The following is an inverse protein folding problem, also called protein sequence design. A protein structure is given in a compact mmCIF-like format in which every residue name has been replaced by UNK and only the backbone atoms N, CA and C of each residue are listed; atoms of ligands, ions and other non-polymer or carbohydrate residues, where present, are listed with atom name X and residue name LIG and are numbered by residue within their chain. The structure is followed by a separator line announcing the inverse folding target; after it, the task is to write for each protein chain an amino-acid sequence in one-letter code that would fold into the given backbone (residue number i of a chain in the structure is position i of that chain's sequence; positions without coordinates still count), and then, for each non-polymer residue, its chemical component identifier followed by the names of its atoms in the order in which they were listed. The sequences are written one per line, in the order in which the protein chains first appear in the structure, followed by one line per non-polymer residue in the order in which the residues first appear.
data_IF_697427625588
#
_entry.id   IF_697427625588
#
_cell.length_a   1.000
_cell.length_b   1.000
_cell.length_c   1.000
_cell.angle_alpha   90.00
_cell.angle_beta   90.00
_cell.angle_gamma   90.00
#
_symmetry.space_group_name_H-M   'P 1'
#
loop_
_entity.id
_entity.type
_entity.pdbx_description
1 polymer ?
#
# COMPACT_ATOMS: atom_id res chain seq x y z
N UNK A 1 2.41 12.90 -22.69
CA UNK A 1 2.46 11.73 -22.07
C UNK A 1 1.67 11.67 -21.06
N UNK A 2 0.27 10.83 -21.08
CA UNK A 2 -1.05 10.93 -20.16
C UNK A 2 -0.88 9.91 -18.76
N UNK A 3 -1.20 10.72 -17.58
CA UNK A 3 -1.12 9.73 -16.45
C UNK A 3 -1.06 8.25 -17.05
N UNK A 4 -2.01 7.30 -17.12
CA UNK A 4 -1.69 6.35 -17.56
C UNK A 4 -0.46 5.41 -17.92
N UNK A 5 -0.37 6.00 -19.04
CA UNK A 5 0.95 5.68 -19.92
C UNK A 5 2.19 5.79 -19.34
N UNK A 6 2.15 6.82 -18.17
CA UNK A 6 3.50 7.19 -17.34
C UNK A 6 2.95 5.83 -16.42
N UNK A 7 1.79 5.57 -15.48
CA UNK A 7 1.76 4.09 -14.68
C UNK A 7 2.44 2.82 -15.30
N UNK A 8 1.87 3.04 -16.59
CA UNK A 8 2.33 1.95 -17.33
C UNK A 8 3.87 1.26 -17.62
N UNK A 9 4.34 2.27 -17.69
CA UNK A 9 5.89 2.88 -17.76
C UNK A 9 6.39 2.03 -16.91
N UNK A 10 6.16 2.59 -15.55
CA UNK A 10 6.49 2.01 -13.95
C UNK A 10 6.27 0.72 -13.90
N UNK A 11 4.63 0.47 -14.07
CA UNK A 11 4.68 -0.68 -14.03
C UNK A 11 5.41 -1.76 -14.57
N UNK A 12 5.86 -2.02 -16.15
CA UNK A 12 6.80 -2.39 -16.90
C UNK A 12 7.98 -2.20 -16.34
N UNK A 13 8.76 -0.93 -15.84
CA UNK A 13 9.96 -0.63 -15.47
C UNK A 13 10.23 -1.67 -14.25
N UNK A 14 9.29 -2.02 -13.48
CA UNK A 14 9.50 -2.69 -11.96
C UNK A 14 9.63 -3.95 -11.93
N UNK A 15 8.27 -4.60 -13.11
CA UNK A 15 8.51 -5.56 -13.46
C UNK A 15 9.54 -6.20 -14.01
N UNK A 16 9.81 -5.63 -14.90
CA UNK A 16 11.40 -5.86 -15.65
C UNK A 16 12.49 -5.56 -15.10
N UNK A 17 12.73 -4.88 -14.25
CA UNK A 17 14.18 -4.77 -13.11
C UNK A 17 14.15 -5.67 -11.71
N UNK A 18 12.51 -5.89 -11.59
CA UNK A 18 12.77 -6.94 -10.26
C UNK A 18 12.34 -7.63 -10.19
N UNK A 19 11.48 -8.07 -10.84
CA UNK A 19 10.81 -9.19 -10.60
C UNK A 19 11.50 -10.69 -11.83
N UNK A 20 10.99 -12.07 -11.00
CA UNK A 20 11.95 -13.07 -10.93
C UNK A 20 10.88 -14.28 -10.54
N UNK A 21 11.49 -15.68 -10.70
CA UNK A 21 11.09 -16.82 -9.84
C UNK A 21 11.33 -17.01 -8.41
N UNK A 22 10.49 -17.27 -7.63
CA UNK A 22 11.02 -17.59 -6.09
C UNK A 22 11.26 -18.79 -6.07
N UNK A 23 12.65 -18.91 -5.90
CA UNK A 23 13.35 -19.86 -5.66
C UNK A 23 14.01 -21.35 -6.93
N UNK A 24 13.70 -20.11 -8.44
CA UNK A 24 13.39 -20.74 -9.50
C UNK A 24 12.23 -21.58 -10.24
N UNK A 25 11.17 -21.26 -9.18
CA UNK A 25 10.29 -22.42 -9.28
C UNK A 25 9.27 -22.09 -10.17
N UNK A 26 8.70 -22.69 -11.49
CA UNK A 26 8.02 -22.03 -12.15
C UNK A 26 6.56 -21.96 -11.61
N UNK A 27 5.49 -20.67 -12.14
CA UNK A 27 4.61 -20.16 -11.52
C UNK A 27 4.43 -19.36 -10.77
N UNK A 28 5.66 -19.08 -10.00
CA UNK A 28 5.87 -18.02 -9.15
C UNK A 28 6.51 -16.97 -9.66
N UNK A 29 6.24 -15.70 -8.55
CA UNK A 29 6.80 -14.63 -8.84
C UNK A 29 7.31 -14.23 -7.65
N UNK A 30 8.49 -13.02 -7.63
CA UNK A 30 9.00 -12.41 -6.47
C UNK A 30 9.41 -11.22 -7.00
N UNK A 31 9.49 -9.98 -6.41
CA UNK A 31 10.16 -8.84 -6.90
C UNK A 31 11.53 -8.64 -5.61
N UNK A 32 12.63 -8.95 -6.42
CA UNK A 32 13.98 -8.80 -5.94
C UNK A 32 14.27 -7.30 -4.81
N UNK A 33 14.69 -7.42 -3.65
CA UNK A 33 14.87 -6.20 -3.10
C UNK A 33 15.48 -4.70 -3.18
N UNK A 34 16.39 -5.28 -4.43
CA UNK A 34 17.19 -4.33 -5.67
C UNK A 34 17.49 -4.69 -6.64
N UNK A 35 17.95 -4.42 -7.26
CA UNK A 35 18.38 -3.91 -8.79
C UNK A 35 20.14 -3.66 -9.33
N UNK A 36 21.21 -4.22 -9.84
CA UNK A 36 20.77 -5.64 -9.48
C UNK A 36 20.60 -6.45 -8.59
N UNK A 37 20.06 -7.84 -9.12
CA UNK A 37 19.72 -8.70 -7.88
C UNK A 37 20.46 -9.15 -6.64
N UNK A 38 20.74 -8.74 -5.41
CA UNK A 38 21.64 -9.13 -4.29
C UNK A 38 21.91 -10.87 -4.70
N UNK A 39 23.09 -10.91 -4.49
CA UNK A 39 23.71 -12.29 -4.70
C UNK A 39 23.85 -13.23 -3.25
N UNK A 40 23.77 -12.21 -2.02
CA UNK A 40 23.72 -12.79 -0.94
C UNK A 40 22.22 -14.03 -0.66
N UNK A 41 22.75 -15.38 -0.67
CA UNK A 41 22.07 -16.12 0.38
C UNK A 41 21.15 -15.78 1.82
N UNK A 42 21.84 -14.10 2.27
CA UNK A 42 21.39 -13.80 3.93
C UNK A 42 20.78 -12.77 3.54
N UNK A 43 20.30 -12.50 1.81
CA UNK A 43 19.68 -11.53 1.70
C UNK A 43 18.22 -10.93 2.63
N UNK A 44 17.57 -10.08 3.12
CA UNK A 44 16.47 -9.94 4.06
C UNK A 44 15.41 -10.21 3.00
N UNK A 45 13.94 -10.88 3.54
CA UNK A 45 13.13 -11.34 3.15
C UNK A 45 12.21 -10.02 3.37
N UNK A 46 12.02 -9.44 2.41
CA UNK A 46 11.05 -8.24 2.67
C UNK A 46 9.52 -8.37 2.06
N UNK A 47 8.55 -9.34 3.01
CA UNK A 47 7.76 -9.85 2.92
C UNK A 47 6.97 -8.52 2.71
N UNK A 48 6.27 -7.49 3.43
CA UNK A 48 5.32 -6.60 3.12
C UNK A 48 5.48 -6.03 1.64
N UNK A 49 6.73 -5.40 1.11
CA UNK A 49 7.27 -5.08 0.24
C UNK A 49 6.73 -6.19 -1.15
N UNK A 50 6.68 -7.09 -1.07
CA UNK A 50 5.28 -7.77 -1.67
C UNK A 50 4.37 -7.52 -1.67
N UNK A 51 3.45 -7.48 -0.72
CA UNK A 51 2.50 -7.25 -0.51
C UNK A 51 2.19 -5.65 -0.88
N UNK A 52 2.86 -4.97 -1.04
CA UNK A 52 2.82 -3.46 -1.79
C UNK A 52 3.02 -3.40 -3.44
N UNK A 53 3.72 -4.78 -3.54
CA UNK A 53 4.07 -5.00 -4.77
C UNK A 53 2.71 -5.67 -5.68
N UNK A 54 2.19 -6.42 -4.96
CA UNK A 54 0.65 -7.44 -5.49
C UNK A 54 -0.16 -6.08 -5.38
N UNK A 55 0.07 -5.46 -4.30
CA UNK A 55 -1.30 -4.09 -4.32
C UNK A 55 -1.13 -3.29 -5.56
N UNK A 56 0.05 -3.14 -6.05
CA UNK A 56 0.30 -1.80 -7.15
C UNK A 56 0.06 -3.03 -8.74
N UNK A 57 0.41 -4.24 -8.59
CA UNK A 57 -0.17 -5.31 -10.20
C UNK A 57 -1.96 -5.31 -9.75
N UNK A 58 -2.44 -5.38 -8.70
CA UNK A 58 -4.10 -5.38 -8.85
C UNK A 58 -4.58 -3.78 -8.99
N UNK A 59 -3.93 -2.41 -8.92
CA UNK A 59 -4.16 -1.37 -9.60
C UNK A 59 -3.95 -1.25 -11.09
N UNK A 60 -2.58 -1.89 -11.38
CA UNK A 60 -2.54 -1.95 -12.69
C UNK A 60 -3.74 -3.03 -13.75
N UNK A 61 -4.12 -3.91 -13.27
CA UNK A 61 -5.41 -4.80 -13.41
C UNK A 61 -6.11 -4.11 -14.02
N UNK A 62 -6.28 -3.38 -12.60
CA UNK A 62 -7.74 -2.37 -12.71
C UNK A 62 -7.96 -1.35 -13.43
N UNK A 63 -6.28 -0.44 -13.78
CA UNK A 63 -6.21 0.36 -14.98
C UNK A 63 -7.03 -0.36 -16.63
N UNK A 64 -6.23 -1.34 -16.41
CA UNK A 64 -6.85 -2.22 -17.97
C UNK A 64 -8.03 -3.00 -17.81
N UNK A 65 -8.82 -2.95 -17.03
CA UNK A 65 -10.18 -3.69 -16.79
C UNK A 65 -10.66 -3.46 -18.58
N UNK A 66 -10.31 -2.33 -19.24
CA UNK A 66 -11.71 -2.52 -20.67
C UNK A 66 -10.50 -3.16 -21.81
N UNK A 67 -9.38 -3.91 -21.58
CA UNK A 67 -8.60 -3.91 -21.77
C UNK A 67 -8.31 -6.37 -21.61
N UNK A 68 -9.43 -6.44 -21.51
CA UNK A 68 -9.56 -7.67 -20.86
C UNK A 68 -7.82 -8.55 -20.98
N UNK A 69 -7.60 -8.76 -21.98
CA UNK A 69 -6.28 -9.76 -22.38
C UNK A 69 -4.95 -9.04 -21.31
N UNK A 70 -5.03 -7.74 -21.27
CA UNK A 70 -4.08 -7.72 -20.21
C UNK A 70 -4.40 -7.42 -19.14
N UNK A 71 -5.54 -6.88 -18.74
CA UNK A 71 -6.02 -6.93 -17.10
C UNK A 71 -5.49 -8.58 -16.79
N UNK A 72 -5.73 -9.34 -17.71
CA UNK A 72 -5.70 -10.99 -17.41
C UNK A 72 -4.38 -11.34 -16.96
N UNK A 73 -3.40 -10.61 -18.05
CA UNK A 73 -2.17 -10.80 -18.05
C UNK A 73 -0.98 -10.62 -16.65
N UNK A 74 -1.73 -9.23 -16.20
CA UNK A 74 -1.26 -8.64 -14.80
C UNK A 74 -2.33 -9.36 -13.80
N UNK A 75 -3.18 -9.87 -13.47
CA UNK A 75 -4.13 -10.75 -12.64
C UNK A 75 -3.17 -12.06 -12.67
N UNK A 76 -2.56 -12.40 -13.35
CA UNK A 76 -2.00 -14.11 -13.36
C UNK A 76 -0.45 -13.85 -12.60
N UNK A 77 0.08 -12.91 -13.23
CA UNK A 77 1.76 -12.02 -11.97
C UNK A 77 1.06 -11.73 -10.54
N UNK A 78 -0.21 -11.48 -10.25
CA UNK A 78 -0.41 -11.01 -8.76
C UNK A 78 -0.41 -12.54 -8.26
N UNK A 79 -1.47 -13.38 -9.17
CA UNK A 79 -1.51 -14.80 -8.81
C UNK A 79 0.13 -15.82 -8.41
N UNK A 80 0.99 -15.68 -9.17
CA UNK A 80 2.17 -16.01 -9.36
C UNK A 80 2.96 -15.29 -8.22
N UNK A 81 2.95 -13.66 -7.88
CA UNK A 81 3.50 -13.27 -6.74
C UNK A 81 3.18 -14.02 -5.70
N UNK A 82 1.55 -13.97 -5.27
CA UNK A 82 0.87 -14.60 -3.83
C UNK A 82 1.46 -15.90 -4.23
N UNK A 83 1.36 -17.19 -5.45
CA UNK A 83 2.53 -18.14 -4.82
C UNK A 83 3.69 -17.87 -4.68
N UNK A 84 4.16 -17.24 -4.65
CA UNK A 84 5.88 -16.80 -4.47
C UNK A 84 6.14 -16.75 -2.96
N UNK A 85 5.38 -15.23 -2.83
CA UNK A 85 5.15 -14.84 -1.42
C UNK A 85 4.66 -16.31 0.01
N UNK A 86 4.02 -16.81 -0.46
CA UNK A 86 3.49 -18.62 0.39
C UNK A 86 4.67 -19.53 0.50
N UNK A 87 5.52 -19.74 -0.75
CA UNK A 87 6.26 -20.53 -0.91
C UNK A 87 7.76 -19.68 -0.19
N UNK A 88 8.00 -18.76 -0.35
CA UNK A 88 8.74 -17.77 0.09
C UNK A 88 8.99 -17.66 2.21
N UNK A 89 8.06 -17.87 2.48
CA UNK A 89 7.01 -18.06 3.76
C UNK A 89 7.09 -19.31 4.14
N UNK A 90 7.29 -20.45 3.57
CA UNK A 90 7.67 -21.65 4.08
C UNK A 90 6.46 -22.27 4.23
N UNK A 91 5.32 -21.74 3.02
CA UNK A 91 4.42 -22.88 2.28
C UNK A 91 2.88 -22.29 3.02
N UNK A 92 3.14 -21.47 4.00
CA UNK A 92 1.86 -20.20 4.50
C UNK A 92 1.86 -18.89 4.61
N UNK A 93 1.27 -18.28 4.46
CA UNK A 93 1.57 -16.47 4.31
C UNK A 93 1.05 -16.13 5.54
N UNK A 94 0.70 -16.97 6.53
CA UNK A 94 0.87 -16.52 8.15
C UNK A 94 1.73 -16.69 8.67
N UNK A 95 2.97 -17.27 8.20
CA UNK A 95 4.25 -17.48 8.38
C UNK A 95 5.09 -16.50 8.91
N UNK A 96 4.63 -15.58 9.81
CA UNK A 96 5.18 -14.14 9.40
C UNK A 96 5.19 -14.03 11.37
N UNK A 97 6.41 -13.04 11.99
CA UNK A 97 6.18 -12.73 13.41
C UNK A 97 5.31 -11.33 13.41
N UNK A 98 5.28 -10.59 12.37
CA UNK A 98 4.86 -9.18 11.89
C UNK A 98 3.49 -9.12 11.82
N UNK A 99 2.59 -8.61 12.41
CA UNK A 99 0.98 -7.93 12.15
C UNK A 99 0.70 -7.26 11.12
N UNK A 100 1.37 -6.47 11.34
CA UNK A 100 1.68 -5.61 10.20
C UNK A 100 1.98 -5.91 8.98
N UNK A 101 3.00 -6.56 8.71
CA UNK A 101 3.49 -7.37 7.50
C UNK A 101 1.99 -7.67 7.05
N UNK A 102 1.68 -8.90 7.98
CA UNK A 102 0.35 -9.95 7.44
C UNK A 102 -0.91 -9.16 7.16
N UNK A 103 -0.93 -7.70 7.82
CA UNK A 103 -2.12 -6.86 7.57
C UNK A 103 -2.06 -6.35 5.75
N UNK A 104 -1.30 -5.87 5.71
CA UNK A 104 -0.64 -5.23 4.44
C UNK A 104 -1.06 -6.39 3.26
N UNK A 105 -0.39 -7.44 3.48
CA UNK A 105 -0.73 -8.72 2.60
C UNK A 105 -2.51 -9.11 2.46
N UNK A 106 -2.80 -9.18 3.92
CA UNK A 106 -4.54 -8.93 3.52
C UNK A 106 -5.57 -8.25 2.89
N UNK A 107 -5.01 -7.20 2.80
CA UNK A 107 -5.32 -6.16 2.34
C UNK A 107 -5.09 -6.15 0.14
N UNK A 108 -3.69 -6.69 0.50
CA UNK A 108 -3.70 -6.47 -1.26
C UNK A 108 -4.58 -7.73 -1.75
N UNK A 109 -4.91 -9.07 -1.23
CA UNK A 109 -5.44 -10.37 -1.30
C UNK A 109 -6.43 -9.87 -1.36
N UNK A 110 -7.29 -9.53 -0.41
CA UNK A 110 -9.05 -8.69 -0.55
C UNK A 110 -9.06 -8.28 -2.01
N UNK A 111 -7.84 -7.44 -2.06
CA UNK A 111 -8.32 -6.68 -3.14
C UNK A 111 -8.33 -7.27 -4.42
N UNK A 112 -6.99 -8.58 -4.72
CA UNK A 112 -6.82 -9.64 -5.98
C UNK A 112 -8.28 -10.64 -6.23
N UNK A 113 -8.75 -10.69 -4.69
CA UNK A 113 -9.86 -11.39 -4.71
C UNK A 113 -11.29 -10.33 -5.41
N UNK A 114 -10.94 -9.20 -5.20
CA UNK A 114 -12.43 -8.24 -5.70
C UNK A 114 -12.19 -8.49 -7.40
N UNK A 115 -10.81 -7.95 -7.81
CA UNK A 115 -9.95 -8.19 -9.20
C UNK A 115 -11.00 -9.54 -9.91
N UNK A 116 -10.28 -10.21 -9.42
CA UNK A 116 -10.66 -11.54 -9.54
C UNK A 116 -12.66 -12.18 -9.78
N UNK A 117 -13.22 -11.10 -9.20
CA UNK A 117 -14.50 -11.48 -9.09
C UNK A 117 -15.27 -10.62 -9.87
N UNK A 118 -14.31 -9.08 -10.53
CA UNK A 118 -14.46 -8.15 -11.20
C UNK A 118 -14.66 -8.73 -13.09
N UNK A 119 -13.39 -9.87 -12.85
CA UNK A 119 -12.82 -10.08 -14.23
C UNK A 119 -13.34 -11.50 -14.79
N UNK A 120 -13.65 -12.24 -13.31
CA UNK A 120 -14.11 -13.61 -14.43
C UNK A 120 -15.74 -14.12 -13.26
N UNK A 121 -16.02 -13.32 -12.34
CA UNK A 121 -17.53 -13.16 -11.88
C UNK A 121 -17.23 -14.17 -10.11
N UNK A 122 -15.79 -14.28 -10.15
CA UNK A 122 -15.35 -15.68 -9.01
C UNK A 122 -14.41 -15.38 -8.66
N UNK A 123 -13.98 -15.26 -7.47
CA UNK A 123 -12.86 -15.05 -6.37
C UNK A 123 -11.79 -16.29 -6.62
N UNK A 124 -10.47 -16.70 -6.55
CA UNK A 124 -10.12 -17.33 -6.39
C UNK A 124 -9.61 -18.17 -5.27
N UNK A 125 -9.76 -19.13 -4.82
CA UNK A 125 -10.06 -19.65 -3.98
C UNK A 125 -8.29 -19.38 -2.81
N UNK A 126 -7.72 -19.49 -3.64
CA UNK A 126 -6.43 -19.19 -3.09
C UNK A 126 -6.42 -17.92 -2.03
N UNK A 127 -7.02 -17.36 -2.71
CA UNK A 127 -7.04 -15.88 -2.14
C UNK A 127 -8.03 -15.65 -1.12
N UNK A 128 -9.07 -16.47 -1.38
CA UNK A 128 -9.95 -16.54 -0.14
C UNK A 128 -9.64 -17.01 0.98
N UNK A 129 -8.68 -18.53 1.19
CA UNK A 129 -7.89 -19.48 2.09
C UNK A 129 -7.01 -18.45 2.68
N UNK A 130 -6.18 -17.61 1.51
CA UNK A 130 -5.08 -16.92 2.56
C UNK A 130 -5.68 -15.82 3.48
N UNK A 131 -6.54 -15.52 2.41
CA UNK A 131 -7.38 -13.71 3.54
C UNK A 131 -7.86 -14.05 4.95
N UNK A 132 -8.93 -15.29 4.90
CA UNK A 132 -9.19 -15.94 6.02
C UNK A 132 -8.55 -16.38 6.85
N UNK A 133 -7.09 -16.81 6.38
CA UNK A 133 -5.88 -17.12 6.86
C UNK A 133 -5.22 -16.31 7.92
N UNK A 134 -5.27 -14.94 7.33
CA UNK A 134 -4.91 -13.65 7.90
C UNK A 134 -4.97 -12.99 8.51
N UNK A 135 -7.18 -12.87 8.31
CA UNK A 135 -7.55 -12.42 9.03
C UNK A 135 -7.55 -12.92 10.55
N UNK A 136 -7.47 -14.10 10.53
CA UNK A 136 -7.57 -15.17 11.75
C UNK A 136 -6.28 -14.71 12.26
N UNK A 137 -5.32 -14.50 12.01
CA UNK A 137 -3.81 -14.44 12.42
C UNK A 137 -3.61 -12.75 13.31
N UNK A 138 -4.25 -11.66 12.47
CA UNK A 138 -4.34 -10.73 12.88
C UNK A 138 -5.40 -10.52 13.74
N UNK A 139 -6.24 -11.47 14.04
CA UNK A 139 -7.07 -10.94 15.40
C UNK A 139 -6.46 -11.37 16.52
N UNK A 140 -5.25 -12.37 16.35
CA UNK A 140 -4.63 -12.61 17.65
C UNK A 140 -3.43 -11.71 18.41
N UNK A 141 -3.62 -10.39 17.25
CA UNK A 141 -2.76 -9.47 17.76
C UNK A 141 -3.78 -8.03 18.11
N UNK A 142 -4.57 -8.40 17.92
CA UNK A 142 -5.80 -7.18 18.50
C UNK A 142 -6.53 -8.54 20.12
N UNK A 143 -5.96 -7.73 21.19
CA UNK A 143 -6.38 -7.93 22.45
C UNK A 143 -6.56 -6.63 22.83
N UNK A 144 -7.03 -6.70 24.44
CA UNK A 144 -8.19 -5.56 25.15
C UNK A 144 -6.52 -4.84 25.96
N UNK A 145 -5.56 -5.20 26.21
CA UNK A 145 -3.84 -5.01 26.48
C UNK A 145 -3.72 -4.00 26.05
N UNK A 146 -2.98 -2.65 26.62
CA UNK A 146 -3.60 -1.28 26.87
C UNK A 146 -4.40 -0.53 25.96
N UNK A 147 -5.45 -0.95 26.32
CA UNK A 147 -6.94 -0.43 26.49
C UNK A 147 -7.48 -0.67 24.80
N UNK A 148 -6.81 -1.69 23.76
CA UNK A 148 -7.04 -2.22 22.53
C UNK A 148 -6.01 -2.00 21.46
N UNK A 149 -6.26 -1.91 20.33
CA UNK A 149 -5.56 -1.94 19.25
C UNK A 149 -4.52 -3.43 19.11
N UNK A 150 -3.74 -3.42 18.11
CA UNK A 150 -3.41 -4.46 17.17
C UNK A 150 -1.65 -4.06 18.00
N UNK A 151 -1.11 -5.54 18.49
CA UNK A 151 0.03 -5.56 19.14
C UNK A 151 0.98 -5.57 17.42
N UNK A 152 2.16 -5.07 17.06
CA UNK A 152 3.06 -4.54 15.80
C UNK A 152 3.16 -6.08 15.59
N UNK A 153 3.99 -7.65 16.87
CA UNK A 153 4.31 -8.55 16.22
C UNK A 153 3.98 -9.22 17.69
N UNK A 154 4.57 -11.08 17.06
CA UNK A 154 4.15 -11.87 18.05
C UNK A 154 5.19 -11.69 19.95
N UNK A 155 6.14 -10.38 20.01
CA UNK A 155 6.65 -10.57 21.07
C UNK A 155 5.75 -9.48 22.38
N UNK A 156 4.61 -8.61 21.42
CA UNK A 156 3.51 -8.35 22.21
C UNK A 156 4.13 -6.98 23.09
N UNK A 157 5.01 -6.17 22.69
CA UNK A 157 6.00 -5.29 23.38
C UNK A 157 5.52 -3.92 22.85
N UNK A 158 5.03 -3.53 21.54
CA UNK A 158 4.61 -2.72 20.64
C UNK A 158 2.91 -2.79 20.62
N UNK A 159 2.47 -2.27 20.19
CA UNK A 159 1.01 -1.40 19.40
C UNK A 159 1.15 -0.23 18.60
N UNK A 160 1.52 -0.03 17.45
CA UNK A 160 1.37 0.65 17.01
C UNK A 160 0.32 0.90 15.18
N UNK A 161 0.85 2.02 14.98
CA UNK A 161 0.00 2.64 13.71
C UNK A 161 -0.01 1.51 12.58
N UNK A 162 1.37 1.61 12.33
CA UNK A 162 1.42 0.43 11.09
C UNK A 162 0.86 -0.52 11.46
N UNK A 163 0.37 -1.64 11.94
CA UNK A 163 -0.42 -2.68 12.50
C UNK A 163 -1.89 -2.26 12.38
N UNK A 164 -2.12 -1.16 13.65
CA UNK A 164 -3.51 -1.13 13.78
C UNK A 164 -4.25 -0.62 12.99
N UNK A 165 -3.79 0.05 12.09
CA UNK A 165 -4.29 1.55 11.04
C UNK A 165 -4.64 0.28 9.92
N UNK A 166 -4.21 -0.86 9.12
CA UNK A 166 -4.51 -1.13 8.09
C UNK A 166 -5.01 -2.62 8.62
N UNK A 167 -5.19 -3.10 10.01
CA UNK A 167 -6.17 -3.65 10.58
C UNK A 167 -7.62 -3.32 10.99
N UNK A 168 -7.26 -1.82 11.41
CA UNK A 168 -9.01 -1.42 11.16
C UNK A 168 -9.48 -1.24 9.64
N UNK A 169 -8.81 -0.83 8.62
CA UNK A 169 -9.05 -1.33 7.43
C UNK A 169 -9.78 -2.67 6.93
N UNK A 170 -9.12 -3.46 7.15
CA UNK A 170 -9.10 -4.44 7.05
C UNK A 170 -10.57 -5.46 7.73
N UNK A 171 -10.97 -5.21 8.99
CA UNK A 171 -11.92 -5.07 9.65
C UNK A 171 -13.15 -4.40 8.84
N UNK A 172 -13.24 -3.16 8.26
CA UNK A 172 -14.24 -2.56 7.88
C UNK A 172 -14.34 -3.89 6.48
N UNK A 173 -12.84 -3.60 5.17
CA UNK A 173 -13.67 -4.33 4.02
C UNK A 173 -13.97 -5.65 4.68
N UNK A 174 -14.22 -6.56 5.59
CA UNK A 174 -14.59 -7.80 6.29
C UNK A 174 -15.96 -7.72 7.04
N UNK A 175 -16.81 -6.57 6.99
CA UNK A 175 -18.19 -6.47 7.59
C UNK A 175 -17.98 -6.19 8.63
N UNK A 176 -16.24 -6.10 9.71
CA UNK A 176 -16.33 -6.64 11.10
C UNK A 176 -16.49 -4.48 11.48
N UNK A 177 -17.15 -3.84 11.23
CA UNK A 177 -17.66 -2.51 11.66
C UNK A 177 -16.82 -2.22 12.99
N UNK A 178 -17.71 -2.62 13.79
CA UNK A 178 -17.45 -2.57 15.24
C UNK A 178 -16.06 -3.16 15.89
N UNK A 179 -15.70 -3.85 15.55
CA UNK A 179 -14.22 -3.95 15.85
C UNK A 179 -12.87 -3.26 14.85
N UNK A 180 -13.55 -2.49 13.74
CA UNK A 180 -12.92 -1.29 13.20
C UNK A 180 -12.96 -0.27 13.59
N UNK A 181 -14.32 0.10 14.55
CA UNK A 181 -14.26 1.02 15.79
C UNK A 181 -13.56 1.23 16.59
N UNK A 182 -13.26 -0.27 17.26
CA UNK A 182 -12.59 -0.02 18.39
C UNK A 182 -11.50 -0.21 18.50
N UNK A 183 -10.93 -0.31 16.85
CA UNK A 183 -9.57 -0.27 16.69
C UNK A 183 -8.71 1.40 15.97
N UNK A 184 -10.01 2.10 15.48
CA UNK A 184 -10.03 3.21 15.48
C UNK A 184 -10.35 4.37 16.28
N UNK A 185 -10.72 3.97 17.28
CA UNK A 185 -11.01 4.83 18.75
C UNK A 185 -9.86 4.86 19.36
N UNK A 186 -9.33 3.61 19.73
CA UNK A 186 -7.83 3.25 20.42
C UNK A 186 -7.13 3.84 19.39
N UNK A 187 -6.59 4.05 17.81
CA UNK A 187 -6.19 4.72 17.48
C UNK A 187 -6.12 6.38 18.04
N UNK A 188 -7.10 7.03 18.24
CA UNK A 188 -7.27 8.36 18.06
C UNK A 188 -6.78 8.52 19.41
N UNK A 189 -7.57 7.63 20.85
CA UNK A 189 -7.05 8.01 22.07
C UNK A 189 -5.64 8.07 22.76
N UNK A 190 -4.70 7.40 21.35
CA UNK A 190 -3.43 6.62 21.67
C UNK A 190 -2.28 7.68 21.08
N UNK A 191 -2.33 7.51 19.83
CA UNK A 191 -1.46 7.99 19.14
C UNK A 191 -1.51 8.94 17.70
N UNK A 192 -3.32 9.99 18.06
CA UNK A 192 -3.53 11.22 17.41
C UNK A 192 -2.49 12.17 18.21
N UNK A 193 -2.05 13.43 17.34
CA UNK A 193 -1.81 14.50 17.61
C UNK A 193 -2.41 15.32 16.90
N UNK A 194 -3.55 15.95 17.96
CA UNK A 194 -4.53 16.67 17.67
C UNK A 194 -4.29 18.32 17.38
N UNK A 195 -3.00 18.78 17.70
CA UNK A 195 -2.52 20.24 16.93
C UNK A 195 -1.59 19.37 15.60
N UNK A 196 -1.08 18.32 15.17
CA UNK A 196 -0.69 18.46 13.62
C UNK A 196 -1.77 17.39 12.78
N UNK A 197 -2.81 17.12 13.57
CA UNK A 197 -3.67 16.14 13.09
C UNK A 197 -2.70 14.63 12.02
N UNK A 198 -2.12 14.31 12.77
CA UNK A 198 -1.43 13.06 12.10
C UNK A 198 -1.16 11.81 13.13
N UNK A 199 -0.91 10.61 12.77
CA UNK A 199 -0.92 9.78 14.05
C UNK A 199 0.95 9.85 14.29
N UNK A 200 1.46 9.31 15.37
CA UNK A 200 2.37 8.75 16.16
C UNK A 200 2.44 7.39 15.83
N UNK A 201 3.90 7.19 15.62
CA UNK A 201 4.20 5.62 15.34
C UNK A 201 4.05 4.73 16.33
N UNK A 202 3.85 4.47 17.44
CA UNK A 202 3.35 3.56 18.59
C UNK A 202 3.23 3.95 19.51
N UNK A 203 2.90 2.64 20.61
CA UNK A 203 3.10 2.59 21.95
C UNK A 203 3.88 1.43 22.61
N UNK A 204 5.21 1.81 22.96
CA UNK A 204 5.64 0.56 23.56
C UNK A 204 5.49 0.51 25.11
N UNK A 205 5.40 -0.92 25.31
CA UNK A 205 5.47 -1.66 26.78
C UNK A 205 7.28 -0.96 27.43
N UNK A 206 7.38 -0.54 28.04
CA UNK A 206 8.54 0.02 28.88
C UNK A 206 9.32 -1.22 29.78
N UNK A 207 7.73 -1.78 31.17
CA UNK A 207 7.82 -2.23 31.68
C UNK A 207 7.66 -3.63 31.91
N UNK A 208 7.73 -4.39 30.69
CA UNK A 208 6.96 -5.54 30.89
C UNK A 208 6.88 -6.38 32.06
N UNK A 209 6.31 -7.09 33.19
CA UNK A 209 5.94 -7.70 33.10
C UNK A 209 6.78 -7.76 35.08
N UNK A 210 6.87 -6.31 35.05
CA UNK A 210 6.92 -5.70 36.65
C UNK A 210 5.89 -5.44 37.33
N UNK A 211 4.70 -5.62 37.27
CA UNK A 211 3.72 -5.47 38.10
C UNK A 211 2.47 -4.23 38.18
N UNK A 212 3.49 -3.25 37.02
CA UNK A 212 3.20 -2.25 36.64
C UNK A 212 3.64 -1.59 35.13
N UNK A 213 2.50 -1.65 34.38
CA UNK A 213 2.48 -1.45 32.58
C UNK A 213 2.88 0.06 32.34
N UNK A 214 4.51 0.32 32.48
CA UNK A 214 4.71 1.26 32.37
C UNK A 214 4.83 1.31 30.62
N UNK A 215 3.85 2.22 29.82
CA UNK A 215 4.07 2.81 28.72
C UNK A 215 5.06 4.05 28.04
N UNK A 216 5.39 4.34 26.83
CA UNK A 216 6.01 5.14 26.36
C UNK A 216 5.43 5.28 24.77
N UNK A 217 4.82 6.68 24.67
CA UNK A 217 4.30 6.87 22.82
C UNK A 217 5.89 7.07 22.26
N UNK A 218 5.54 6.64 20.94
CA UNK A 218 6.96 6.92 20.10
C UNK A 218 6.63 8.22 19.52
N UNK A 219 6.78 8.91 19.39
CA UNK A 219 6.15 10.23 18.95
C UNK A 219 6.82 11.02 17.17
N UNK A 220 7.54 9.67 16.72
CA UNK A 220 8.13 9.63 15.46
C UNK A 220 6.45 9.90 14.33
N UNK A 221 6.61 10.40 12.98
CA UNK A 221 6.07 10.68 12.09
C UNK A 221 6.50 10.51 10.96
N UNK A 222 5.20 9.03 10.30
CA UNK A 222 5.36 8.44 9.42
C UNK A 222 4.14 9.17 8.04
N UNK A 223 4.45 8.99 7.18
CA UNK A 223 3.35 9.46 6.09
C UNK A 223 2.00 7.86 5.80
N UNK A 224 2.88 6.72 5.83
CA UNK A 224 2.58 5.70 6.24
C UNK A 224 1.08 5.82 7.09
N UNK A 225 1.58 5.96 8.48
CA UNK A 225 0.50 5.92 9.25
C UNK A 225 -0.62 6.18 9.14
N UNK A 226 -0.69 7.76 8.32
CA UNK A 226 -2.04 8.47 7.99
C UNK A 226 -2.73 7.53 7.07
N UNK A 227 -2.49 6.89 6.03
CA UNK A 227 -2.74 6.05 5.15
C UNK A 227 -4.43 5.35 5.31
N UNK A 228 -3.93 4.61 5.96
CA UNK A 228 -4.43 3.52 6.12
C UNK A 228 -5.99 3.91 6.88
N UNK A 229 -5.58 4.86 8.24
CA UNK A 229 -6.74 4.87 8.88
C UNK A 229 -7.84 6.34 7.97
N UNK A 230 -7.04 7.48 7.17
CA UNK A 230 -8.05 7.49 6.16
C UNK A 230 -8.65 6.84 5.10
N UNK A 231 -8.21 5.51 5.24
CA UNK A 231 -8.57 4.65 4.08
C UNK A 231 -10.23 3.79 4.74
N UNK A 232 -9.39 3.74 6.41
CA UNK A 232 -10.90 3.12 7.06
C UNK A 232 -12.03 3.82 7.41
N UNK A 233 -11.33 5.49 7.64
CA UNK A 233 -12.53 6.32 7.73
C UNK A 233 -13.59 6.45 6.87
N UNK A 234 -12.79 6.31 5.63
CA UNK A 234 -13.71 6.95 4.49
C UNK A 234 -14.93 5.40 4.07
N UNK A 235 -13.85 4.57 4.18
CA UNK A 235 -14.79 3.17 3.93
C UNK A 235 -15.90 3.02 5.30
N UNK A 236 -15.77 3.33 6.64
CA UNK A 236 -16.03 3.24 7.69
C UNK A 236 -17.81 3.86 7.17
N UNK A 237 -17.01 5.47 7.01
CA UNK A 237 -18.19 6.10 6.27
C UNK A 237 -19.59 5.67 5.85
N UNK A 238 -18.94 4.96 4.83
CA UNK A 238 -19.79 4.42 3.73
C UNK A 238 -20.58 3.11 3.88
N UNK A 239 -19.71 2.22 4.84
CA UNK A 239 -20.01 0.77 5.41
C UNK A 239 -22.01 1.14 5.73
N UNK A 240 -22.43 -0.18 5.40
CA UNK A 240 -23.94 -0.35 5.72
C UNK A 240 -23.99 -0.38 7.64
N UNK A 241 -25.14 0.57 7.78
CA UNK A 241 -25.57 0.56 9.16
C UNK A 241 -24.74 1.74 10.01
N UNK A 242 -24.10 2.38 9.02
CA UNK A 242 -23.67 4.07 9.72
C UNK A 242 -24.43 4.86 9.61
N UNK A 243 -24.66 5.53 10.77
CA UNK A 243 -25.90 6.62 10.70
C UNK A 243 -25.50 7.83 10.60
N UNK A 244 -26.45 8.90 10.23
CA UNK A 244 -26.14 10.20 9.18
C UNK A 244 -25.27 11.19 10.62
N UNK A 245 -25.01 10.84 11.47
CA UNK A 245 -24.17 11.80 12.19
C UNK A 245 -22.89 11.24 12.58
N UNK A 246 -23.13 10.04 12.98
CA UNK A 246 -21.34 9.49 12.48
C UNK A 246 -20.77 9.34 11.90
N UNK A 247 -21.37 9.21 10.62
CA UNK A 247 -20.91 9.39 8.96
C UNK A 247 -20.44 10.86 8.39
N UNK A 248 -21.19 11.60 9.21
CA UNK A 248 -20.30 12.86 9.37
C UNK A 248 -18.94 13.46 10.10
N UNK A 249 -19.19 13.04 11.55
CA UNK A 249 -18.30 12.86 12.39
C UNK A 249 -16.64 12.14 11.47
N UNK A 250 -17.26 10.89 11.07
CA UNK A 250 -15.95 10.24 9.93
C UNK A 250 -15.60 10.74 9.18
N UNK A 251 -16.15 11.11 8.19
CA UNK A 251 -15.85 12.29 7.27
C UNK A 251 -14.94 13.42 7.42
N UNK A 252 -15.15 13.98 8.50
CA UNK A 252 -15.04 15.38 9.42
C UNK A 252 -13.50 14.84 9.87
N UNK A 253 -13.48 13.73 10.32
CA UNK A 253 -11.78 13.44 10.75
C UNK A 253 -10.99 12.63 9.72
N UNK A 254 -11.53 12.43 8.42
CA UNK A 254 -10.78 12.51 7.44
C UNK A 254 -10.34 13.44 7.20
N UNK A 255 -11.18 14.65 6.52
CA UNK A 255 -10.85 15.94 6.08
C UNK A 255 -9.02 16.61 7.35
N UNK A 256 -9.46 16.33 8.02
CA UNK A 256 -8.41 16.22 8.96
C UNK A 256 -7.04 16.18 9.10
N UNK A 257 -7.10 14.38 8.75
CA UNK A 257 -6.20 13.52 8.18
C UNK A 257 -5.71 14.32 7.33
N UNK A 258 -6.77 14.34 5.89
CA UNK A 258 -5.90 14.75 4.96
C UNK A 258 -4.53 16.74 5.13
N UNK A 259 -5.57 17.36 5.78
CA UNK A 259 -4.91 18.01 6.42
C UNK A 259 -4.19 18.12 7.15
N UNK A 260 -3.58 17.57 7.81
CA UNK A 260 -2.48 16.81 9.07
C UNK A 260 -1.52 16.33 8.12
N UNK A 261 -1.69 15.22 7.27
CA UNK A 261 -0.90 15.18 5.92
C UNK A 261 -0.43 16.22 4.97
N UNK A 262 -1.17 16.64 4.59
CA UNK A 262 -0.46 17.69 4.36
C UNK A 262 0.33 19.03 4.43
N UNK A 263 0.27 19.26 5.99
CA UNK A 263 1.05 20.24 6.56
C UNK A 263 2.33 19.12 7.34
N UNK A 264 2.27 18.04 7.57
CA UNK A 264 3.17 17.53 7.81
C UNK A 264 4.14 16.95 7.05
N UNK A 265 3.69 16.50 6.41
CA UNK A 265 4.24 15.62 4.68
C UNK A 265 4.00 16.23 3.31
N UNK A 266 3.76 17.76 3.42
CA UNK A 266 3.58 18.33 1.94
C UNK A 266 4.62 19.30 2.47
N UNK A 267 5.61 19.42 0.99
CA UNK A 267 6.54 20.30 0.86
C UNK A 267 6.49 21.30 -0.51
N UNK A 268 6.75 22.46 -0.48
CA UNK A 268 6.93 23.00 -1.81
C UNK A 268 7.83 22.35 -2.79
N UNK A 269 7.64 22.61 -3.89
CA UNK A 269 8.69 22.47 -5.31
C UNK A 269 8.36 23.21 -5.92
N UNK A 270 9.33 24.08 -6.96
CA UNK A 270 9.01 25.07 -7.87
C UNK A 270 7.72 24.35 -9.14
N UNK A 271 6.94 25.14 -8.51
CA UNK A 271 5.37 24.80 -9.32
C UNK A 271 4.37 23.92 -8.89
N UNK A 272 4.52 23.60 -7.53
CA UNK A 272 3.49 22.76 -7.23
C UNK A 272 3.81 22.22 -5.67
N UNK A 273 3.14 21.09 -5.13
CA UNK A 273 3.56 21.09 -3.84
C UNK A 273 3.55 18.88 -3.55
N UNK A 274 4.34 18.43 -3.53
CA UNK A 274 4.62 17.14 -3.16
C UNK A 274 4.25 16.42 -1.84
N UNK A 275 4.59 15.55 -1.74
CA UNK A 275 4.55 14.64 -0.39
C UNK A 275 6.38 14.20 -0.11
N UNK A 276 6.80 14.53 0.99
CA UNK A 276 8.27 14.37 1.26
C UNK A 276 7.89 12.63 1.73
N UNK A 277 8.96 12.13 0.92
CA UNK A 277 9.43 10.85 1.43
C UNK A 277 10.59 10.68 2.05
N UNK A 278 10.86 9.40 2.48
CA UNK A 278 11.55 8.75 3.22
C UNK A 278 12.70 7.78 3.36
N UNK A 279 13.10 8.25 1.85
CA UNK A 279 14.83 7.89 1.41
C UNK A 279 14.27 6.25 0.80
N UNK A 280 15.30 5.15 1.21
CA UNK A 280 15.26 4.22 0.83
C UNK A 280 15.29 3.09 1.91
N UNK A 281 14.91 1.82 1.82
CA UNK A 281 14.98 0.68 2.77
C UNK A 281 13.28 0.87 3.26
N UNK A 282 12.71 0.62 3.98
CA UNK A 282 11.13 0.36 4.15
C UNK A 282 10.13 1.80 3.96
N UNK A 283 11.25 2.67 3.99
CA UNK A 283 10.87 4.07 4.32
C UNK A 283 10.40 4.31 2.44
N UNK A 284 11.27 3.77 1.62
CA UNK A 284 10.65 3.47 0.29
C UNK A 284 9.58 3.69 -0.27
N UNK A 285 8.55 3.01 0.69
CA UNK A 285 7.06 2.66 0.72
C UNK A 285 6.17 3.67 0.99
N UNK A 286 6.30 4.15 2.33
CA UNK A 286 5.86 5.37 2.90
C UNK A 286 4.56 6.23 2.35
N UNK A 287 4.98 6.68 1.44
CA UNK A 287 4.71 8.24 1.18
C UNK A 287 3.91 7.94 -0.27
N UNK A 288 4.32 6.40 -0.80
CA UNK A 288 3.26 6.18 -1.89
C UNK A 288 2.05 5.32 -0.88
N UNK A 289 2.21 4.67 0.12
CA UNK A 289 0.75 4.15 0.78
C UNK A 289 -0.17 5.12 1.00
N UNK A 290 0.41 6.47 1.97
CA UNK A 290 -0.42 7.70 1.99
C UNK A 290 -0.75 8.29 0.61
N UNK A 291 -0.45 8.45 -0.60
CA UNK A 291 -0.76 8.74 -1.79
C UNK A 291 -2.17 7.83 -2.12
N UNK A 292 -2.10 6.42 -2.46
CA UNK A 292 -3.61 5.36 -2.38
C UNK A 292 -4.24 5.95 -2.08
N UNK A 293 -4.26 6.38 -0.33
CA UNK A 293 -5.53 6.86 0.56
C UNK A 293 -6.05 8.28 0.00
N UNK A 294 -5.11 9.10 -0.22
CA UNK A 294 -5.21 10.59 -0.65
C UNK A 294 -5.90 10.53 -2.03
N UNK A 295 -5.65 9.18 -2.63
CA UNK A 295 -6.53 9.57 -4.10
C UNK A 295 -8.08 9.04 -4.05
N UNK A 296 -8.14 7.56 -2.80
CA UNK A 296 -9.67 7.35 -2.05
C UNK A 296 -10.04 9.02 -2.06
N UNK A 297 -9.36 9.79 -1.12
CA UNK A 297 -10.22 10.97 -0.21
C UNK A 297 -10.49 11.55 -1.50
N UNK A 298 -9.71 12.59 -2.50
CA UNK A 298 -9.75 13.29 -3.82
C UNK A 298 -10.94 12.89 -4.72
N UNK A 299 -11.65 11.68 -4.57
CA UNK A 299 -12.70 11.06 -5.32
C UNK A 299 -13.58 10.62 -4.51
N UNK A 300 -13.91 10.69 -3.10
CA UNK A 300 -15.05 10.72 -2.22
C UNK A 300 -16.19 11.36 -2.52
N UNK A 301 -17.28 11.42 -2.84
CA UNK A 301 -18.12 12.59 -3.08
C UNK A 301 -18.74 13.51 -2.45
N UNK A 302 -18.71 12.96 -0.62
CA UNK A 302 -19.26 13.63 0.51
C UNK A 302 -18.35 14.14 1.22
N UNK A 303 -16.54 13.65 0.82
CA UNK A 303 -15.39 14.49 1.36
C UNK A 303 -15.69 15.93 1.22
N UNK A 304 -15.27 16.92 2.37
CA UNK A 304 -15.05 18.39 2.09
C UNK A 304 -14.24 18.93 0.90
N UNK A 305 -14.87 19.45 0.01
CA UNK A 305 -14.27 19.95 -1.40
C UNK A 305 -12.76 20.43 -1.34
N UNK A 306 -12.30 20.93 0.31
CA UNK A 306 -10.93 21.79 0.49
C UNK A 306 -10.08 20.25 0.43
N UNK A 307 -10.35 19.33 1.12
CA UNK A 307 -9.98 17.78 1.35
C UNK A 307 -9.84 17.59 0.22
N UNK A 308 -10.53 16.79 -0.83
CA UNK A 308 -10.94 16.63 -1.63
C UNK A 308 -9.49 17.06 -2.58
N UNK A 309 -9.90 18.40 -3.12
CA UNK A 309 -8.61 19.46 -3.99
C UNK A 309 -7.44 19.12 -3.49
N UNK A 310 -7.22 19.26 -1.98
CA UNK A 310 -5.93 19.27 -1.14
C UNK A 310 -5.03 17.85 -1.51
N UNK A 311 -6.10 16.66 -1.38
CA UNK A 311 -5.22 15.05 -1.64
C UNK A 311 -4.87 15.22 -3.11
N UNK A 312 -5.75 15.66 -3.95
CA UNK A 312 -5.22 15.42 -5.49
C UNK A 312 -4.35 15.98 -5.59
N UNK A 313 -4.12 17.41 -5.41
CA UNK A 313 -2.76 18.54 -5.41
C UNK A 313 -1.92 17.62 -4.92
N UNK A 314 -1.84 17.19 -3.44
CA UNK A 314 -0.21 16.42 -3.22
C UNK A 314 -0.15 15.08 -4.39
N UNK A 315 -1.42 14.12 -4.42
CA UNK A 315 -1.25 13.39 -5.28
C UNK A 315 -0.22 13.18 -7.10
N UNK A 316 -1.36 14.35 -7.57
CA UNK A 316 -0.78 14.84 -8.61
C UNK A 316 0.61 15.65 -8.76
N UNK A 317 0.84 16.41 -7.54
CA UNK A 317 2.06 17.30 -7.87
C UNK A 317 3.11 16.06 -7.70
N UNK A 318 3.10 14.89 -6.63
CA UNK A 318 3.89 14.19 -6.57
C UNK A 318 3.95 12.94 -7.68
N UNK A 319 3.22 12.86 -8.25
CA UNK A 319 3.19 12.26 -9.71
C UNK A 319 3.87 13.04 -10.80
N UNK A 320 3.74 14.08 -11.11
CA UNK A 320 4.77 14.98 -11.92
C UNK A 320 5.81 14.85 -11.49
N UNK A 321 6.28 15.13 -9.96
CA UNK A 321 7.87 15.21 -9.58
C UNK A 321 8.55 14.21 -9.87
N UNK A 322 7.76 13.00 -9.46
CA UNK A 322 8.71 11.53 -9.48
C UNK A 322 8.97 11.29 -10.98
N UNK A 323 7.82 11.84 -11.93
CA UNK A 323 8.09 11.71 -13.16
C UNK A 323 9.05 12.27 -14.00
N UNK A 324 9.12 13.51 -14.04
CA UNK A 324 9.93 14.63 -14.37
C UNK A 324 11.53 14.31 -14.21
N UNK A 325 11.30 13.84 -12.53
CA UNK A 325 13.10 13.51 -12.21
C UNK A 325 13.34 12.19 -12.66
N UNK A 326 12.75 11.21 -12.88
CA UNK A 326 12.87 9.62 -13.65
C UNK A 326 14.14 9.96 -14.28
N UNK A 327 15.24 8.61 -14.14
CA UNK A 327 16.17 8.37 -15.21
C UNK A 327 15.21 7.30 -16.19
N UNK A 328 15.81 7.20 -17.27
CA UNK A 328 15.59 6.40 -18.57
C UNK A 328 17.10 5.72 -18.59
N UNK A 329 16.49 4.28 -18.15
CA UNK A 329 17.62 3.75 -18.70
C UNK A 329 17.07 2.20 -19.62
N UNK A 330 18.64 2.01 -20.19
CA UNK A 330 18.46 0.78 -21.10
C UNK A 330 18.00 -0.20 -20.57
N UNK A 331 16.91 -1.19 -21.11
CA UNK A 331 16.63 -2.29 -20.94
C UNK A 331 17.79 -3.53 -21.30
N UNK A 332 18.67 -3.68 -19.96
CA UNK A 332 19.67 -4.71 -20.12
C UNK A 332 19.02 -5.90 -20.06
N UNK A 333 19.30 -6.26 -21.60
CA UNK A 333 18.59 -7.80 -21.88
C UNK A 333 19.96 -8.40 -21.26
N UNK A 334 19.86 -9.18 -20.24
CA UNK A 334 20.77 -10.27 -19.53
C UNK A 334 21.37 -11.28 -20.51
N UNK A 335 22.53 -11.48 -20.10
CA UNK A 335 23.03 -12.50 -21.11
C UNK A 335 23.21 -13.79 -20.69
N UNK A 336 22.21 -15.16 -20.90
CA UNK A 336 22.22 -16.35 -20.65
C UNK A 336 21.22 -16.62 -20.08
N UNK A 337 20.63 -17.91 -20.62
CA UNK A 337 19.41 -18.39 -19.98
C UNK A 337 18.16 -19.06 -21.07
N UNK A 338 18.62 -19.98 -21.95
CA UNK A 338 18.47 -20.80 -23.10
C UNK A 338 16.67 -20.80 -22.41
N UNK A 339 15.94 -19.94 -22.86
CA UNK A 339 14.74 -20.38 -22.99
C UNK A 339 13.70 -19.71 -23.62
N UNK A 340 12.95 -20.36 -24.83
CA UNK A 340 12.46 -19.52 -25.95
C UNK A 340 12.36 -17.95 -25.70
N UNK A 341 12.27 -16.73 -27.00
CA UNK A 341 12.04 -15.29 -26.88
C UNK A 341 10.84 -15.43 -26.75
N UNK A 342 10.00 -14.80 -25.59
CA UNK A 342 8.64 -14.20 -25.87
C UNK A 342 9.35 -12.48 -26.12
N UNK A 343 8.97 -11.90 -27.90
CA UNK A 343 8.94 -10.64 -27.73
C UNK A 343 8.96 -10.05 -26.95
N UNK A 344 9.74 -9.69 -25.92
CA UNK A 344 9.45 -8.47 -25.24
C UNK A 344 10.13 -6.79 -26.22
N UNK A 345 9.33 -6.22 -26.65
CA UNK A 345 9.85 -5.02 -27.22
C UNK A 345 10.40 -3.91 -25.93
N UNK A 346 12.08 -4.13 -26.44
CA UNK A 346 12.70 -3.40 -25.38
C UNK A 346 13.04 -1.78 -25.31
N UNK A 347 11.76 -1.62 -24.60
CA UNK A 347 11.38 -0.06 -23.98
C UNK A 347 12.58 0.35 -23.31
N UNK A 348 12.67 1.86 -23.25
CA UNK A 348 13.73 2.40 -22.04
C UNK A 348 12.78 1.74 -20.83
N UNK A 349 13.40 1.23 -19.53
CA UNK A 349 12.68 1.13 -18.22
C UNK A 349 12.91 2.50 -17.84
N UNK A 350 12.04 3.02 -16.78
CA UNK A 350 12.14 4.48 -15.98
C UNK A 350 12.51 4.11 -14.48
N UNK A 351 13.54 4.38 -14.00
CA UNK A 351 14.57 4.46 -12.51
C UNK A 351 13.44 6.00 -11.83
N UNK A 352 12.69 5.59 -10.99
CA UNK A 352 12.48 6.72 -10.21
C UNK A 352 13.29 7.41 -8.60
N UNK A 353 13.20 8.67 -8.47
CA UNK A 353 13.50 8.91 -7.70
C UNK A 353 13.45 8.52 -6.05
N UNK A 354 14.58 8.40 -4.88
CA UNK A 354 13.52 8.05 -3.41
C UNK A 354 13.12 9.46 -3.28
N UNK A 355 13.43 10.16 -3.87
CA UNK A 355 12.81 12.07 -3.47
C UNK A 355 12.04 12.57 -4.34
N UNK A 356 10.99 12.73 -4.17
CA UNK A 356 10.33 13.72 -5.78
C UNK A 356 11.06 15.16 -6.25
N UNK A 357 11.57 15.66 -4.83
CA UNK A 357 12.43 17.11 -4.67
C UNK A 357 13.76 17.05 -5.42
N UNK A 358 13.95 15.59 -5.97
CA UNK A 358 15.39 15.44 -6.65
C UNK A 358 15.31 14.47 -7.68
N UNK A 359 16.16 15.17 -8.57
CA UNK A 359 16.28 13.82 -9.49
C UNK A 359 16.97 12.80 -9.66
N UNK A 360 16.33 11.63 -10.18
CA UNK A 360 16.87 10.19 -9.79
C UNK A 360 18.49 10.11 -9.82
N UNK A 361 18.88 10.91 -10.96
CA UNK A 361 20.59 10.91 -11.03
C UNK A 361 21.27 11.69 -9.75
N UNK A 362 20.76 12.37 -8.82
CA UNK A 362 21.31 12.94 -8.30
C UNK A 362 20.61 12.58 -7.03
N UNK A 363 19.73 12.33 -6.66
CA UNK A 363 19.20 11.96 -5.08
C UNK A 363 19.84 9.99 -4.81
N UNK A 364 20.24 9.22 -5.74
CA UNK A 364 21.15 7.77 -5.97
C UNK A 364 22.51 7.97 -6.27
N UNK A 365 23.34 7.74 -5.20
CA UNK A 365 24.94 7.85 -5.65
C UNK A 365 24.97 6.87 -6.85
N UNK A 366 26.00 7.30 -7.73
CA UNK A 366 26.56 6.29 -8.52
C UNK A 366 27.55 4.77 -8.11
N UNK A 367 26.13 3.95 -8.89
CA UNK A 367 26.59 2.48 -8.70
C UNK A 367 25.86 1.87 -6.99
N UNK A 368 25.45 2.30 -6.92
CA UNK A 368 24.37 2.18 -5.56
C UNK A 368 23.13 1.57 -6.22
N UNK A 369 22.69 0.04 -5.68
CA UNK A 369 21.14 -0.49 -6.27
C UNK A 369 20.03 -0.15 -6.33
N UNK A 370 19.64 0.19 -6.70
CA UNK A 370 17.81 0.73 -7.03
C UNK A 370 17.07 -0.34 -5.93
N UNK A 371 16.39 0.24 -5.20
CA UNK A 371 15.24 -0.52 -4.39
C UNK A 371 14.25 -0.25 -4.79
N UNK A 372 13.73 -1.78 -4.59
CA UNK A 372 12.29 -2.29 -4.85
C UNK A 372 10.98 -1.11 -4.09
N UNK A 373 11.48 -0.93 -3.02
CA UNK A 373 10.29 -0.38 -2.18
C UNK A 373 9.92 1.28 -2.92
N UNK A 374 11.36 1.59 -3.42
CA UNK A 374 10.82 3.11 -3.66
C UNK A 374 10.75 2.45 -5.59
N UNK A 375 11.24 2.41 -6.11
CA UNK A 375 10.07 2.00 -7.23
C UNK A 375 8.76 1.67 -7.39
N UNK A 376 8.38 0.61 -5.81
CA UNK A 376 6.67 0.36 -5.88
C UNK A 376 6.27 2.05 -5.25
N UNK A 377 6.33 2.31 -4.48
CA UNK A 377 5.82 3.60 -4.13
C UNK A 377 5.87 4.72 -5.62
N UNK A 378 6.61 4.89 -6.23
CA UNK A 378 6.82 5.71 -7.36
C UNK A 378 5.47 5.08 -8.18
N UNK A 379 5.57 4.19 -8.47
CA UNK A 379 4.32 3.02 -9.46
C UNK A 379 2.75 3.33 -8.75
N UNK A 380 3.15 3.15 -7.07
CA UNK A 380 1.70 3.51 -6.53
C UNK A 380 1.52 4.72 -6.51
N UNK A 381 1.99 5.65 -6.75
CA UNK A 381 1.96 7.52 -6.88
C UNK A 381 1.36 8.10 -8.15
N UNK A 382 1.81 7.12 -9.19
CA UNK A 382 1.21 7.42 -10.70
C UNK A 382 -0.11 6.51 -10.85
N UNK A 383 -0.22 5.25 -10.36
CA UNK A 383 -1.48 4.77 -10.80
C UNK A 383 -3.19 5.32 -9.81
N UNK A 384 -2.28 6.31 -8.35
CA UNK A 384 -3.06 6.92 -7.86
C UNK A 384 -3.54 8.04 -8.54
N UNK A 385 -2.40 8.84 -9.30
CA UNK A 385 -2.74 9.86 -9.85
C UNK A 385 -3.56 9.33 -11.39
N UNK A 386 -3.32 8.07 -11.98
CA UNK A 386 -4.29 8.03 -13.23
C UNK A 386 -5.81 7.77 -13.05
N UNK A 387 -5.74 7.30 -11.23
CA UNK A 387 -6.77 7.31 -11.04
C UNK A 387 -7.58 8.22 -10.88
N UNK A 388 -7.21 9.60 -10.97
CA UNK A 388 -7.72 10.85 -10.60
C UNK A 388 -8.33 11.05 -12.03
N UNK A 389 -7.23 10.84 -13.12
CA UNK A 389 -8.11 11.19 -14.55
C UNK A 389 -9.00 10.39 -14.69
N UNK A 390 -9.38 9.56 -14.34
CA UNK A 390 -10.52 8.60 -14.81
C UNK A 390 -11.74 9.26 -14.43
N UNK A 391 -12.98 9.16 -15.08
CA UNK A 391 -14.27 9.57 -14.31
C UNK A 391 -14.72 8.73 -13.95
N UNK A 392 -15.38 9.68 -12.74
CA UNK A 392 -15.91 8.22 -11.72
C UNK A 392 -16.93 7.89 -12.30
N UNK A 393 -16.85 6.31 -12.48
CA UNK A 393 -17.90 5.33 -12.69
C UNK A 393 -18.22 4.76 -11.21
N UNK A 394 -19.28 5.54 -10.39
CA UNK A 394 -19.52 5.03 -9.13
C UNK A 394 -19.92 3.68 -8.87
N UNK A 395 -19.80 3.50 -7.66
CA UNK A 395 -19.36 2.11 -7.08
C UNK A 395 -21.29 1.54 -7.24
N UNK A 396 -21.46 0.69 -8.18
CA UNK A 396 -23.00 0.20 -8.78
C UNK A 396 -23.76 0.08 -7.51
N UNK A 397 -25.24 1.33 -7.13
CA UNK A 397 -26.12 0.57 -6.36
C UNK A 397 -26.81 0.03 -7.58
N UNK A 398 -27.50 -1.09 -7.15
CA UNK A 398 -28.23 -2.02 -7.39
C UNK A 398 -27.97 -3.19 -7.40
N UNK A 399 -27.82 -4.02 -6.65
CA UNK A 399 -28.13 -5.41 -6.19
C UNK A 399 -29.26 -5.56 -5.39
N UNK A 400 -30.46 -4.81 -5.62
CA UNK A 400 -32.00 -5.33 -5.35
C UNK A 400 -32.03 -6.93 -5.06
N UNK A 401 -32.37 -6.96 -3.69
CA UNK A 401 -32.73 -7.83 -3.31
C UNK A 401 -34.47 -8.45 -4.22
N UNK A 402 -34.09 -9.76 -4.57
CA UNK A 402 -35.41 -10.50 -5.44
C UNK A 402 -34.95 -11.97 -5.41
N UNK A 403 -35.55 -13.17 -4.48
CA UNK A 403 -35.24 -14.56 -4.85
C UNK A 403 -34.14 -14.94 -4.18
#
# INVERSE_FOLDING_TARGET
MSAPERADTAARSVRELFAGRALGVPGTLLGAPAHPRPRSRTAPWHYWWQAHLLDALVDAALRHRDEPARAEEIRRDAHRLLRGITLRSGGRVTQNSYYDDMAWLLLAVGRLAALDRELTGRADVACLDAGRALLARIERGHTADLGGGVFWNTRHDVKNTASSAPAALAFVRTHRTEQARAVLGWLQENLWDPGRRVFHDGLILVAAGSGSEVTRRDERLFSYNSGPVLGALLELADAPGTGTDDRARLLGTAADVVAGAAEAYGRPVPGRRVLTTHGGGDGGLFSGILARYLAQAARHPDLAETARRTAAELVTGTADALWAGRREAESATAPGGGGAPSARTGGAVAVFSPDPAQPAGQAQRPGAPVELSTQVQAWTVLEAAARLERPWTGAGAGGSAER
#
